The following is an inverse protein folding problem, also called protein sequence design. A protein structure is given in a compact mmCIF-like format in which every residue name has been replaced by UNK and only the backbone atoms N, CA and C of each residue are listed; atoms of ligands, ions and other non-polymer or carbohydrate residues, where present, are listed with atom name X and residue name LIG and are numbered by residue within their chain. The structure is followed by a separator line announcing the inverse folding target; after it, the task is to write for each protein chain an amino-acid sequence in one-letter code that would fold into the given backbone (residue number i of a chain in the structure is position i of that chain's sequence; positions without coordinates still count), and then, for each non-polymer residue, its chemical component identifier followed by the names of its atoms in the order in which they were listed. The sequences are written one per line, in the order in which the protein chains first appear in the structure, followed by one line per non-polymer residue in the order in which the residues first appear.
data_IF_770923771222
#
_entry.id   IF_770923771222
#
_cell.length_a   1.000
_cell.length_b   1.000
_cell.length_c   1.000
_cell.angle_alpha   90.00
_cell.angle_beta   90.00
_cell.angle_gamma   90.00
#
_symmetry.space_group_name_H-M   'P 1'
#
loop_
_entity.id
_entity.type
_entity.pdbx_description
1 polymer ?
#
# COMPACT_ATOMS: atom_id res chain seq x y z
N UNK A 1 -6.18 -15.75 3.75
CA UNK A 1 -5.70 -15.51 4.97
C UNK A 1 -4.21 -16.20 5.06
N UNK A 2 -4.47 -17.65 4.86
CA UNK A 2 -3.64 -19.08 5.17
C UNK A 2 -2.30 -18.51 4.35
N UNK A 3 -2.63 -17.99 2.73
CA UNK A 3 -1.43 -17.81 1.96
C UNK A 3 -0.47 -16.48 2.22
N UNK A 4 -1.14 -15.66 3.09
CA UNK A 4 -0.64 -14.03 3.04
C UNK A 4 0.16 -14.52 5.04
N UNK A 5 -0.44 -15.21 5.63
CA UNK A 5 0.28 -15.65 6.78
C UNK A 5 1.46 -16.33 6.44
N UNK A 6 1.94 -16.51 5.42
CA UNK A 6 2.95 -17.64 5.12
C UNK A 6 3.70 -17.04 4.25
N UNK A 7 3.85 -15.96 4.04
CA UNK A 7 4.43 -14.97 2.89
C UNK A 7 4.44 -14.93 1.86
N UNK A 8 2.99 -15.70 1.27
CA UNK A 8 2.69 -16.33 0.28
C UNK A 8 2.00 -14.82 -0.67
N UNK A 9 2.21 -14.95 -2.04
CA UNK A 9 1.43 -13.90 -2.99
C UNK A 9 -0.12 -14.63 -2.80
N UNK A 10 -0.84 -13.04 -2.94
CA UNK A 10 -2.38 -14.10 -2.94
C UNK A 10 -3.10 -12.99 -4.23
N UNK A 11 -3.97 -13.54 -5.43
CA UNK A 11 -4.63 -13.06 -5.93
C UNK A 11 -5.95 -13.24 -5.32
N UNK A 12 -6.70 -11.96 -4.70
CA UNK A 12 -7.90 -12.43 -4.66
C UNK A 12 -9.30 -11.52 -5.32
N UNK A 13 -9.83 -12.30 -6.10
CA UNK A 13 -11.04 -11.78 -6.66
C UNK A 13 -12.62 -11.74 -6.14
N UNK A 14 -13.04 -10.98 -5.69
CA UNK A 14 -13.91 -10.74 -4.54
C UNK A 14 -15.79 -9.90 -5.52
N UNK A 15 -16.61 -10.25 -5.39
CA UNK A 15 -17.52 -9.15 -5.74
C UNK A 15 -17.70 -7.78 -4.33
N UNK A 16 -17.73 -6.58 -5.03
CA UNK A 16 -17.97 -5.50 -4.53
C UNK A 16 -18.98 -5.80 -3.14
N UNK A 17 -18.86 -4.74 -1.77
CA UNK A 17 -19.59 -5.55 -0.96
C UNK A 17 -19.22 -6.42 -0.09
N UNK A 18 -18.08 -7.38 -0.69
CA UNK A 18 -17.96 -8.91 0.16
C UNK A 18 -16.87 -8.75 1.46
N UNK A 19 -16.45 -7.95 1.51
CA UNK A 19 -15.21 -7.52 2.77
C UNK A 19 -14.36 -7.36 1.96
N UNK A 20 -13.65 -7.01 1.00
CA UNK A 20 -12.13 -7.03 0.50
C UNK A 20 -11.23 -6.54 1.42
N UNK A 21 -11.90 -5.38 2.25
CA UNK A 21 -11.00 -4.60 3.38
C UNK A 21 -10.04 -5.26 4.38
N UNK A 22 -11.56 -5.99 4.75
CA UNK A 22 -10.58 -6.93 5.93
C UNK A 22 -9.85 -8.45 5.43
N UNK A 23 -9.50 -8.44 4.21
CA UNK A 23 -8.35 -9.37 3.13
C UNK A 23 -6.87 -8.82 3.94
N UNK A 24 -6.89 -7.61 3.82
CA UNK A 24 -5.49 -6.99 3.82
C UNK A 24 -5.13 -6.13 5.45
N UNK A 25 -6.37 -5.49 5.69
CA UNK A 25 -6.47 -5.36 7.53
C UNK A 25 -6.15 -6.52 8.22
N UNK A 26 -6.75 -7.71 8.03
CA UNK A 26 -6.77 -8.31 9.22
C UNK A 26 -5.22 -9.04 9.01
N UNK A 27 -4.42 -8.91 7.95
CA UNK A 27 -2.74 -9.59 7.84
C UNK A 27 -2.12 -8.10 7.69
N UNK A 28 -2.56 -7.28 7.89
CA UNK A 28 -1.71 -5.83 8.52
C UNK A 28 -1.37 -5.91 9.79
N UNK A 29 -2.35 -6.45 11.14
CA UNK A 29 -2.19 -6.31 12.22
C UNK A 29 -1.45 -7.92 12.54
N UNK A 30 -1.18 -8.96 11.90
CA UNK A 30 -0.66 -9.97 11.86
C UNK A 30 0.40 -10.31 11.50
N UNK A 31 1.18 -9.11 10.72
CA UNK A 31 2.26 -9.00 9.42
C UNK A 31 3.25 -7.96 10.33
N UNK A 32 4.81 -8.09 10.83
CA UNK A 32 5.67 -6.98 11.45
C UNK A 32 6.39 -6.37 10.23
N UNK A 33 5.72 -4.80 10.47
CA UNK A 33 5.40 -3.73 9.29
C UNK A 33 4.98 -3.44 8.67
N UNK A 34 4.24 -2.17 7.68
CA UNK A 34 3.86 -1.19 7.19
C UNK A 34 2.63 -1.88 6.30
N UNK A 35 1.04 -2.25 5.89
CA UNK A 35 1.20 -2.53 4.67
C UNK A 35 0.90 -1.09 4.03
N UNK A 36 0.94 -1.17 2.84
CA UNK A 36 1.00 -0.40 1.90
C UNK A 36 -0.23 -1.06 1.20
N UNK A 37 -1.18 0.03 0.12
CA UNK A 37 -2.65 -0.32 -0.36
C UNK A 37 -2.33 0.61 -1.43
N UNK A 38 -2.61 0.71 -2.44
CA UNK A 38 -2.10 1.10 -4.06
C UNK A 38 -3.74 0.51 -4.27
N UNK A 39 -4.43 1.98 -4.55
CA UNK A 39 -5.78 1.88 -5.46
C UNK A 39 -6.05 3.26 -6.13
N UNK A 40 -6.43 3.57 -7.14
CA UNK A 40 -7.00 4.17 -8.42
C UNK A 40 -8.24 4.89 -7.84
N UNK A 41 -8.50 4.27 -6.75
CA UNK A 41 -9.94 5.46 -6.49
C UNK A 41 -10.07 6.09 -5.09
N UNK A 42 -9.58 7.33 -5.40
CA UNK A 42 -9.25 8.17 -4.31
C UNK A 42 -10.77 8.57 -3.17
N UNK A 43 -11.85 8.63 -3.88
CA UNK A 43 -13.17 8.22 -2.92
C UNK A 43 -13.03 7.10 -2.28
N UNK A 44 -12.96 6.23 -2.82
CA UNK A 44 -12.38 4.75 -2.04
C UNK A 44 -11.40 4.57 -0.79
N UNK A 45 -10.25 5.35 -1.61
CA UNK A 45 -9.06 5.54 -0.36
C UNK A 45 -9.95 6.26 0.93
N UNK A 46 -10.55 7.55 0.96
CA UNK A 46 -10.73 7.92 1.74
C UNK A 46 -11.82 7.41 2.56
N UNK A 47 -13.11 6.52 2.15
CA UNK A 47 -13.88 5.73 2.99
C UNK A 47 -12.89 4.71 3.71
N UNK A 48 -12.13 4.11 3.12
CA UNK A 48 -11.22 3.20 4.09
C UNK A 48 -10.74 4.15 4.84
N UNK A 49 -9.90 4.72 4.84
CA UNK A 49 -9.03 5.83 5.85
C UNK A 49 -9.77 6.31 6.66
N UNK A 50 -10.92 6.81 6.85
CA UNK A 50 -11.96 6.65 8.06
C UNK A 50 -12.42 5.67 8.14
N UNK A 51 -13.14 4.91 7.58
CA UNK A 51 -13.46 3.56 8.78
C UNK A 51 -11.85 3.08 9.56
N UNK A 52 -10.77 3.10 8.83
CA UNK A 52 -9.59 3.01 9.81
C UNK A 52 -9.32 3.79 11.00
N UNK A 53 -9.49 4.83 10.85
CA UNK A 53 -9.43 6.04 11.92
C UNK A 53 -10.94 5.96 12.71
N UNK A 54 -11.82 5.58 12.36
CA UNK A 54 -12.73 5.01 14.12
C UNK A 54 -11.94 3.96 14.37
N UNK A 55 -11.37 3.21 14.04
CA UNK A 55 -10.68 2.08 14.84
C UNK A 55 -9.39 2.56 15.48
N UNK A 56 -9.61 3.91 15.76
CA UNK A 56 -7.90 4.06 16.68
C UNK A 56 -6.10 4.11 15.75
N UNK A 57 -6.51 3.49 14.33
CA UNK A 57 -5.83 3.57 13.11
C UNK A 57 -4.86 4.65 12.94
N UNK A 58 -3.50 4.97 12.97
CA UNK A 58 -3.42 6.26 12.03
C UNK A 58 -3.36 5.90 10.08
N UNK A 59 -3.99 5.85 9.66
CA UNK A 59 -3.45 5.60 8.22
C UNK A 59 -3.22 6.75 7.81
N UNK A 60 -1.85 7.06 6.77
CA UNK A 60 -1.57 8.02 5.66
C UNK A 60 -1.69 7.96 4.20
N UNK A 61 -1.84 9.12 3.20
CA UNK A 61 -2.96 9.03 2.53
C UNK A 61 -1.33 9.45 0.89
N UNK A 62 -0.98 8.94 0.30
CA UNK A 62 0.21 9.88 -0.84
C UNK A 62 -0.81 9.75 -2.15
N UNK A 63 -0.97 10.82 -2.73
CA UNK A 63 -1.82 11.68 -3.87
C UNK A 63 -1.14 12.26 -4.78
N UNK A 64 -1.32 12.64 -5.43
CA UNK A 64 -1.78 13.62 -6.48
C UNK A 64 -1.70 15.46 -5.98
N UNK A 65 -1.92 15.14 -4.75
CA UNK A 65 -2.27 16.27 -3.62
C UNK A 65 -1.30 16.50 -2.46
N UNK A 66 -0.53 15.28 -2.39
CA UNK A 66 0.13 15.60 -1.36
C UNK A 66 1.43 16.24 -1.13
N UNK A 67 1.22 17.29 -0.82
CA UNK A 67 2.54 18.35 -0.56
C UNK A 67 4.09 17.32 -0.26
N UNK A 68 5.33 18.42 -0.85
CA UNK A 68 6.51 17.51 -0.75
C UNK A 68 7.06 16.87 0.72
N UNK A 69 6.68 18.19 1.68
CA UNK A 69 6.82 18.47 2.45
C UNK A 69 6.36 17.48 3.44
N UNK A 70 5.10 17.42 3.19
CA UNK A 70 4.21 15.87 4.07
C UNK A 70 4.29 14.72 3.37
N UNK A 71 5.19 14.23 1.90
CA UNK A 71 5.54 13.42 1.56
C UNK A 71 6.36 13.00 2.88
N UNK A 72 7.66 13.44 3.02
CA UNK A 72 9.04 13.08 3.91
C UNK A 72 8.16 12.33 5.54
N UNK A 73 7.61 13.34 6.19
CA UNK A 73 6.35 13.24 6.99
C UNK A 73 5.93 11.76 7.68
N UNK A 74 5.11 11.21 6.35
CA UNK A 74 4.38 10.29 5.58
C UNK A 74 5.54 9.30 6.21
N UNK A 75 6.50 9.20 5.51
CA UNK A 75 7.38 8.00 5.39
C UNK A 75 8.84 7.82 6.73
N UNK A 76 8.52 9.10 7.60
CA UNK A 76 9.18 9.31 8.82
C UNK A 76 8.25 8.59 9.56
N UNK A 77 7.04 9.01 9.78
CA UNK A 77 6.19 7.88 10.48
C UNK A 77 5.82 6.78 10.19
N UNK A 78 5.68 6.04 8.89
CA UNK A 78 5.82 4.71 8.42
C UNK A 78 7.40 4.00 8.93
N UNK A 79 8.35 4.25 8.90
CA UNK A 79 9.38 3.64 9.02
C UNK A 79 9.50 3.99 10.47
N UNK A 80 9.54 4.52 11.49
CA UNK A 80 8.68 4.72 13.00
C UNK A 80 7.97 3.89 13.21
N UNK A 81 7.19 3.24 12.33
CA UNK A 81 6.20 2.66 13.02
C UNK A 81 5.22 3.25 13.70
N UNK A 82 4.87 4.21 13.65
CA UNK A 82 3.77 5.05 13.86
C UNK A 82 2.25 5.17 13.01
N UNK A 83 2.32 4.50 12.09
CA UNK A 83 1.60 4.28 11.17
C UNK A 83 1.86 2.45 10.55
N UNK A 84 0.32 2.36 10.42
CA UNK A 84 0.65 0.86 10.00
C UNK A 84 0.21 0.79 8.47
N UNK A 85 -0.53 1.92 8.11
CA UNK A 85 -1.22 1.57 6.31
C UNK A 85 -0.72 2.72 6.00
N UNK A 86 -0.45 2.83 4.70
CA UNK A 86 0.17 3.91 3.31
C UNK A 86 -1.43 3.35 2.54
N UNK A 87 -1.87 4.36 2.63
CA UNK A 87 -2.20 4.13 1.15
C UNK A 87 -2.34 5.19 -0.19
N UNK A 88 -1.96 4.58 -1.20
CA UNK A 88 -1.20 5.19 -2.08
C UNK A 88 -1.94 4.98 -3.72
N UNK A 89 -1.88 5.98 -3.82
CA UNK A 89 -2.24 5.84 -5.70
C UNK A 89 -1.16 6.13 -6.96
N UNK A 90 -1.51 4.98 -7.89
CA UNK A 90 -0.56 4.34 -8.61
C UNK A 90 0.34 5.17 -9.20
N UNK A 91 0.34 6.40 -9.15
CA UNK A 91 0.94 7.29 -10.26
C UNK A 91 1.91 7.69 -9.24
N UNK A 92 1.97 7.78 -7.58
CA UNK A 92 3.01 8.17 -7.03
C UNK A 92 4.06 6.92 -7.27
N UNK A 93 3.97 5.43 -7.55
CA UNK A 93 4.85 4.32 -7.97
C UNK A 93 5.40 4.41 -9.36
N UNK A 94 4.83 5.40 -9.72
CA UNK A 94 5.96 6.32 -11.25
C UNK A 94 7.19 7.23 -10.76
N UNK A 95 7.29 7.58 -9.42
CA UNK A 95 8.41 8.73 -8.89
C UNK A 95 9.43 7.79 -8.02
N UNK A 96 10.90 7.76 -8.60
CA UNK A 96 11.87 6.86 -8.37
C UNK A 96 12.16 7.15 -6.71
N UNK A 97 11.57 8.52 -6.26
CA UNK A 97 12.38 8.51 -4.74
C UNK A 97 10.81 7.94 -3.68
N UNK A 98 9.62 7.70 -4.25
CA UNK A 98 8.38 7.14 -3.74
C UNK A 98 9.08 5.28 -3.46
N UNK A 99 9.48 5.22 -4.72
CA UNK A 99 9.66 3.95 -4.45
C UNK A 99 10.57 3.48 -3.63
N UNK A 100 11.80 4.44 -3.76
CA UNK A 100 13.10 4.51 -2.85
C UNK A 100 12.75 4.71 -1.13
N UNK A 101 11.42 5.24 -1.39
CA UNK A 101 11.53 5.37 0.23
C UNK A 101 10.22 4.20 0.94
N UNK A 102 9.44 3.52 -0.15
CA UNK A 102 8.38 3.01 0.16
C UNK A 102 9.84 1.67 0.57
N UNK A 103 10.55 1.51 0.29
CA UNK A 103 11.61 0.44 0.36
C UNK A 103 12.35 0.24 1.66
N UNK A 104 12.76 1.48 1.70
CA UNK A 104 13.85 2.08 3.21
C UNK A 104 12.54 1.77 4.31
N UNK A 105 11.42 1.97 3.94
CA UNK A 105 9.87 1.44 4.82
C UNK A 105 9.52 0.00 5.44
N UNK A 106 10.08 -0.91 4.50
CA UNK A 106 10.20 -2.43 4.61
C UNK A 106 8.43 -2.74 4.81
N UNK A 107 7.80 -2.42 3.69
CA UNK A 107 6.27 -2.95 4.29
C UNK A 107 6.88 -4.58 3.91
N UNK A 108 5.73 -4.83 4.67
CA UNK A 108 5.15 -6.56 5.45
C UNK A 108 3.91 -6.74 4.13
N UNK A 109 3.40 -5.63 3.76
CA UNK A 109 2.26 -6.39 2.53
C UNK A 109 2.37 -5.32 1.82
N UNK A 110 2.07 -5.47 0.30
CA UNK A 110 1.60 -4.56 -1.17
C UNK A 110 0.10 -5.21 -1.06
N UNK A 111 -0.75 -4.20 -1.30
CA UNK A 111 -2.35 -4.69 -1.49
C UNK A 111 -2.18 -3.46 -2.90
N UNK A 112 -2.84 -4.65 -3.97
CA UNK A 112 -3.63 -3.61 -5.05
C UNK A 112 -4.48 -3.84 -5.35
N UNK A 113 -5.62 -2.90 -5.00
CA UNK A 113 -6.88 -2.96 -4.94
C UNK A 113 -7.43 -2.51 -6.19
N UNK A 114 -8.89 -2.99 -6.90
CA UNK A 114 -9.59 -2.91 -8.23
C UNK A 114 -7.84 -3.13 -9.17
N UNK A 115 -7.68 -4.17 -9.01
CA UNK A 115 -6.72 -4.87 -9.70
C UNK A 115 -6.54 -5.39 -11.20
N UNK A 116 -8.17 -5.46 -11.48
CA UNK A 116 -8.61 -5.65 -13.20
C UNK A 116 -8.34 -4.37 -13.81
N UNK A 117 -8.08 -2.89 -13.30
CA UNK A 117 -7.70 -1.96 -13.22
C UNK A 117 -6.40 -1.32 -14.25
N UNK A 118 -5.17 -2.41 -13.65
CA UNK A 118 -4.20 -2.36 -14.27
C UNK A 118 -3.69 -2.32 -15.36
N UNK A 119 -4.34 -2.77 -16.45
CA UNK A 119 -4.02 -2.99 -17.84
C UNK A 119 -4.58 -1.58 -18.27
N UNK A 120 -5.27 -0.41 -17.61
CA UNK A 120 -5.86 1.00 -17.93
C UNK A 120 -4.27 1.65 -17.55
N UNK A 121 -3.68 1.07 -16.85
CA UNK A 121 -2.63 2.33 -16.26
C UNK A 121 -1.73 2.45 -16.83
N UNK A 122 -1.44 1.56 -18.02
CA UNK A 122 -0.57 1.98 -19.03
C UNK A 122 -1.22 2.65 -19.96
N UNK A 123 -2.21 3.23 -20.14
CA UNK A 123 -2.89 3.72 -21.53
C UNK A 123 -3.48 5.03 -21.04
N UNK A 124 -3.53 5.17 -19.49
CA UNK A 124 -3.80 6.58 -18.88
C UNK A 124 -2.57 7.54 -18.51
N UNK A 125 -1.90 7.08 -18.52
CA UNK A 125 -0.41 7.83 -18.23
C UNK A 125 0.31 7.75 -19.41
N UNK A 126 1.14 8.79 -19.90
CA UNK A 126 2.01 8.96 -21.08
C UNK A 126 2.87 8.09 -20.87
N UNK A 127 3.47 8.15 -21.98
CA UNK A 127 4.95 6.78 -22.40
C UNK A 127 5.57 6.71 -21.22
N UNK A 128 5.23 6.71 -19.96
CA UNK A 128 6.31 5.71 -19.32
C UNK A 128 5.41 4.85 -18.35
N UNK A 129 6.34 3.34 -19.17
CA UNK A 129 5.60 2.04 -18.44
C UNK A 129 5.75 2.10 -16.61
N UNK A 130 4.72 2.23 -16.45
CA UNK A 130 4.69 1.66 -15.09
C UNK A 130 5.26 0.83 -14.68
N UNK A 131 6.54 0.96 -13.60
CA UNK A 131 7.74 -0.07 -13.44
C UNK A 131 7.74 -1.44 -12.86
N UNK A 132 6.15 -1.98 -12.79
CA UNK A 132 5.77 -2.91 -12.02
C UNK A 132 6.78 -3.88 -11.95
N UNK A 133 7.43 -4.13 -12.75
CA UNK A 133 9.08 -5.22 -13.35
C UNK A 133 10.08 -4.92 -12.71
N UNK A 134 10.54 -3.60 -12.02
CA UNK A 134 11.31 -3.52 -11.01
C UNK A 134 10.79 -3.52 -9.19
N UNK A 135 9.65 -3.87 -9.19
CA UNK A 135 9.19 -3.78 -7.98
C UNK A 135 9.89 -5.44 -7.09
N UNK A 136 10.43 -5.48 -5.95
CA UNK A 136 11.71 -6.66 -5.33
C UNK A 136 10.11 -7.54 -5.33
N UNK A 137 10.62 -8.65 -5.80
CA UNK A 137 9.81 -10.32 -5.37
C UNK A 137 9.09 -10.24 -3.66
N UNK A 138 10.46 -10.34 -3.59
CA UNK A 138 10.30 -10.45 -1.46
C UNK A 138 10.84 -9.47 -1.16
N UNK A 139 10.00 -8.83 -0.30
CA UNK A 139 10.46 -7.73 1.02
C UNK A 139 10.80 -8.89 2.09
N UNK A 140 12.20 -9.17 2.30
CA UNK A 140 12.28 -9.65 3.31
C UNK A 140 12.60 -8.57 4.51
N UNK A 141 11.48 -8.96 5.54
CA UNK A 141 10.98 -8.15 6.78
C UNK A 141 12.24 -8.69 7.26
N UNK A 142 13.01 -7.83 8.09
CA UNK A 142 14.71 -7.90 8.67
C UNK A 142 14.22 -7.08 9.79
N UNK A 143 13.95 -7.81 11.22
CA UNK A 143 14.30 -7.39 12.11
C UNK A 143 14.73 -8.61 13.31
N UNK A 144 15.51 -8.14 14.09
CA UNK A 144 16.01 -8.72 15.49
C UNK A 144 15.28 -8.78 16.07
N UNK A 145 15.10 -9.85 16.95
CA UNK A 145 13.85 -9.98 18.36
C UNK A 145 14.47 -8.89 19.41
N UNK A 146 13.52 -8.60 20.18
CA UNK A 146 13.84 -7.77 21.18
C UNK A 146 15.36 -8.75 21.89
#
# INVERSE_FOLDING_TARGET
MTALARGRDALVVMPTGGGKSAIYQVPALLLPGPTVVVSPLIALQRDQVEALREHDEQPVSLDAGTPAGERRTTFESLRAGRTEFLFCAPEQLAKPDVVRDLAAAGPSLLVVDEAHLISSWGTTSGPTTCGWGRWPRRWTARRSPP
#
